data_IF_148176959314
#
_entry.id   IF_148176959314
#
_cell.length_a   1.000
_cell.length_b   1.000
_cell.length_c   1.000
_cell.angle_alpha   90.00
_cell.angle_beta   90.00
_cell.angle_gamma   90.00
#
_symmetry.space_group_name_H-M   'P 1'
#
loop_
_entity.id
_entity.type
_entity.pdbx_description
1 polymer ?
#
# COMPACT_ATOMS: atom_id res chain seq x y z
N UNK A 1 -7.62 -7.03 -2.88
CA UNK A 1 -7.14 -6.31 -1.48
C UNK A 1 -5.81 -7.13 -0.90
N UNK A 2 -5.37 -6.39 -0.41
CA UNK A 2 -3.94 -7.23 0.06
C UNK A 2 -3.17 -6.22 1.06
N UNK A 3 -2.61 -7.10 2.51
CA UNK A 3 -2.56 -6.59 3.10
C UNK A 3 -0.84 -6.77 3.45
N UNK A 4 0.02 -5.98 3.64
CA UNK A 4 1.62 -5.81 3.80
C UNK A 4 1.68 -5.52 4.96
N UNK A 5 3.11 -6.39 5.68
CA UNK A 5 3.39 -6.16 7.08
C UNK A 5 4.83 -5.54 6.99
N UNK A 6 5.14 -4.70 7.54
CA UNK A 6 6.64 -4.47 7.54
C UNK A 6 7.22 -5.13 8.65
N UNK A 7 8.62 -5.57 9.06
CA UNK A 7 8.54 -6.21 10.42
C UNK A 7 9.14 -5.37 11.48
N UNK A 8 8.40 -4.17 11.48
CA UNK A 8 8.10 -3.11 12.49
C UNK A 8 6.61 -3.18 13.14
N UNK A 9 5.91 -4.60 12.64
CA UNK A 9 4.55 -4.39 12.70
C UNK A 9 3.61 -3.80 11.82
N UNK A 10 4.24 -2.84 11.31
CA UNK A 10 3.34 -1.85 10.62
C UNK A 10 2.26 -2.21 9.39
N UNK A 11 0.93 -2.03 9.65
CA UNK A 11 0.08 -2.70 8.51
C UNK A 11 -0.28 -1.95 7.55
N UNK A 12 -0.41 -2.20 6.39
CA UNK A 12 -0.84 -1.58 5.24
C UNK A 12 -2.21 -2.30 3.89
N UNK A 13 -2.89 -1.54 4.28
CA UNK A 13 -3.97 -2.21 3.45
C UNK A 13 -4.36 -1.56 2.26
N UNK A 14 -4.06 -2.15 0.85
CA UNK A 14 -3.98 -2.16 -0.60
C UNK A 14 -4.86 -2.71 -1.05
N UNK A 15 -5.65 -1.65 -2.12
CA UNK A 15 -6.57 -2.40 -3.73
C UNK A 15 -5.37 -2.54 -4.55
N UNK A 16 -5.41 -4.00 -4.93
CA UNK A 16 -4.48 -3.84 -6.27
C UNK A 16 -4.86 -3.12 -7.61
N UNK A 17 -4.73 -2.98 -8.49
CA UNK A 17 -4.67 -2.29 -9.24
C UNK A 17 -3.21 -2.61 -10.54
N UNK A 18 -4.02 -2.99 -11.70
CA UNK A 18 -2.60 -3.04 -12.77
C UNK A 18 -2.35 -1.75 -13.00
N UNK A 19 -0.87 -1.54 -12.90
CA UNK A 19 0.31 -0.73 -13.00
C UNK A 19 -0.11 0.50 -12.21
N UNK A 20 -0.22 0.20 -10.91
CA UNK A 20 -0.21 1.03 -9.84
C UNK A 20 1.10 0.43 -9.06
N UNK A 21 1.60 1.53 -8.03
CA UNK A 21 2.72 1.23 -7.42
C UNK A 21 2.22 1.37 -5.70
N UNK A 22 2.92 0.83 -5.14
CA UNK A 22 2.84 1.19 -3.06
C UNK A 22 3.93 1.89 -2.96
N UNK A 23 3.88 3.17 -2.54
CA UNK A 23 5.10 4.03 -1.66
C UNK A 23 4.91 3.69 -0.93
N UNK A 24 6.11 4.10 -0.16
CA UNK A 24 6.75 3.76 1.74
C UNK A 24 7.94 4.94 1.74
N UNK A 25 8.03 5.08 3.21
CA UNK A 25 9.83 5.37 3.42
C UNK A 25 10.99 4.41 2.34
N UNK A 26 10.43 2.98 2.51
CA UNK A 26 11.67 2.48 2.31
C UNK A 26 11.59 1.92 0.82
N UNK A 27 10.89 3.24 -0.18
CA UNK A 27 10.94 3.31 -1.34
C UNK A 27 9.31 2.48 -1.96
N UNK A 28 9.31 2.13 -2.95
CA UNK A 28 8.41 1.17 -3.81
C UNK A 28 7.91 -0.13 -4.38
N UNK A 29 6.86 -0.55 -4.13
CA UNK A 29 6.80 -1.70 -5.05
C UNK A 29 5.73 -1.84 -5.92
N UNK A 30 5.92 -2.69 -6.67
CA UNK A 30 4.95 -2.40 -8.20
C UNK A 30 3.57 -3.43 -7.40
N UNK A 31 2.41 -3.16 -7.88
CA UNK A 31 1.20 -4.24 -7.67
C UNK A 31 1.11 -5.16 -8.66
N UNK A 32 1.87 -5.13 -9.92
CA UNK A 32 2.09 -6.15 -10.73
C UNK A 32 2.87 -7.57 -10.13
N UNK A 33 3.75 -7.35 -9.34
CA UNK A 33 4.93 -7.91 -8.57
C UNK A 33 3.99 -8.31 -7.66
N UNK A 34 2.60 -8.02 -6.90
CA UNK A 34 1.61 -8.76 -5.57
C UNK A 34 0.96 -9.39 -6.41
N UNK A 35 0.28 -8.72 -7.41
CA UNK A 35 -1.18 -9.60 -8.42
C UNK A 35 -0.40 -10.83 -8.57
N UNK A 36 -0.58 -11.99 -8.26
CA UNK A 36 -0.62 -13.78 -8.53
C UNK A 36 0.49 -14.19 -7.94
N UNK A 37 0.83 -13.35 -6.75
CA UNK A 37 1.70 -13.75 -5.82
C UNK A 37 0.88 -14.53 -4.68
N UNK A 38 1.29 -16.05 -4.00
CA UNK A 38 0.76 -16.87 -3.20
C UNK A 38 0.98 -16.08 -1.67
N UNK A 39 -0.22 -16.72 -0.65
CA UNK A 39 -0.57 -15.83 -0.04
C UNK A 39 0.87 -16.06 1.04
N UNK A 40 1.32 -15.12 2.43
CA UNK A 40 2.62 -14.85 2.93
C UNK A 40 4.11 -14.90 2.33
N UNK A 41 3.70 -14.50 1.15
CA UNK A 41 5.30 -14.58 0.29
C UNK A 41 5.62 -12.86 1.19
N UNK A 42 7.15 -13.02 1.20
CA UNK A 42 7.64 -11.92 1.74
C UNK A 42 8.14 -11.21 0.23
N UNK A 43 7.88 -9.91 -0.10
CA UNK A 43 7.96 -8.78 -1.12
C UNK A 43 8.80 -7.38 -0.46
N UNK A 44 10.05 -7.66 -1.34
CA UNK A 44 11.04 -6.67 -1.45
C UNK A 44 10.61 -5.05 -1.85
N UNK A 45 10.97 -4.35 -1.20
CA UNK A 45 10.76 -2.90 -1.72
C UNK A 45 11.93 -2.48 -2.67
N UNK A 46 11.89 -1.43 -3.24
CA UNK A 46 13.21 -1.11 -3.89
C UNK A 46 13.85 -0.22 -2.90
N UNK A 47 13.73 0.41 -2.01
CA UNK A 47 15.27 0.59 -1.04
C UNK A 47 15.56 -0.81 -0.33
N UNK A 48 14.99 -1.60 -0.50
CA UNK A 48 15.53 -3.19 0.19
C UNK A 48 14.90 -3.20 1.47
N UNK A 49 13.84 -2.79 2.08
CA UNK A 49 12.84 -3.46 3.24
C UNK A 49 12.15 -4.49 2.41
N UNK A 50 12.05 -5.79 3.25
CA UNK A 50 11.07 -6.39 3.13
C UNK A 50 9.81 -6.77 3.68
N UNK A 51 8.27 -6.62 3.38
CA UNK A 51 7.23 -6.85 3.55
C UNK A 51 6.60 -8.04 3.62
N UNK A 52 6.04 -8.74 4.46
CA UNK A 52 4.77 -9.53 4.04
C UNK A 52 3.60 -9.60 3.94
N UNK A 53 3.69 -10.45 2.79
CA UNK A 53 2.12 -9.64 1.93
C UNK A 53 1.20 -11.02 1.86
N UNK A 54 0.03 -10.72 2.77
CA UNK A 54 -1.01 -11.20 3.40
C UNK A 54 -2.62 -11.06 2.38
N UNK A 55 -3.38 -12.32 1.70
CA UNK A 55 -4.44 -11.51 1.56
C UNK A 55 -5.61 -11.38 2.54
N UNK A 56 -5.92 -10.64 2.85
CA UNK A 56 -6.96 -10.41 3.79
C UNK A 56 -8.12 -11.55 3.66
N UNK A 57 -8.11 -12.38 5.07
CA UNK A 57 -9.24 -12.86 5.15
C UNK A 57 -10.69 -11.88 5.24
N UNK A 58 -12.21 -12.65 4.75
CA UNK A 58 -13.04 -11.72 4.93
C UNK A 58 -13.05 -11.13 6.17
N UNK A 59 -12.94 -11.59 7.17
CA UNK A 59 -12.88 -11.23 8.71
C UNK A 59 -12.12 -10.47 9.16
N UNK A 60 -11.22 -10.58 8.45
CA UNK A 60 -9.94 -9.29 8.32
C UNK A 60 -10.08 -8.25 7.40
N UNK A 61 -11.30 -8.18 6.49
CA UNK A 61 -12.08 -6.87 6.06
C UNK A 61 -13.01 -6.43 6.65
N UNK A 62 -13.65 -7.04 7.62
CA UNK A 62 -14.71 -6.61 8.20
C UNK A 62 -14.39 -6.19 9.47
N UNK A 63 -13.06 -7.06 10.34
CA UNK A 63 -12.69 -6.18 11.41
C UNK A 63 -11.88 -4.43 11.29
N UNK A 64 -11.28 -4.67 9.75
CA UNK A 64 -10.79 -3.59 9.77
C UNK A 64 -11.68 -2.47 8.94
N UNK A 65 -12.96 -2.95 8.43
CA UNK A 65 -14.00 -1.49 7.97
C UNK A 65 -14.21 -0.99 9.03
N UNK A 66 -13.69 0.45 9.58
CA UNK A 66 -14.54 1.43 10.00
C UNK A 66 -14.92 1.96 9.03
N UNK A 67 -15.95 2.09 8.98
CA UNK A 67 -17.56 2.24 8.44
C UNK A 67 -16.81 4.35 7.95
N UNK A 68 -16.57 4.03 7.11
CA UNK A 68 -15.86 5.67 6.82
C UNK A 68 -14.17 5.69 7.44
N UNK A 69 -13.11 5.30 6.56
CA UNK A 69 -11.95 5.91 6.91
C UNK A 69 -11.80 6.46 5.23
N UNK A 70 -11.60 7.90 5.09
CA UNK A 70 -11.25 8.74 4.24
C UNK A 70 -9.43 8.63 4.17
N UNK A 71 -8.57 7.81 3.71
CA UNK A 71 -6.79 8.46 4.03
C UNK A 71 -6.84 9.44 2.31
N UNK A 72 -6.73 10.51 3.21
CA UNK A 72 -6.50 12.07 2.65
C UNK A 72 -4.47 11.58 2.58
N UNK A 73 -4.51 11.40 1.19
CA UNK A 73 -3.01 11.68 1.12
C UNK A 73 -3.01 13.14 -0.22
N UNK A 74 -2.79 14.30 0.91
CA UNK A 74 -2.91 15.27 0.10
C UNK A 74 -1.61 15.53 -0.67
N UNK A 75 -2.17 15.67 -2.37
CA UNK A 75 -1.19 16.11 -3.40
C UNK A 75 -1.27 17.59 -2.85
N UNK A 76 -0.08 18.23 -2.51
CA UNK A 76 -0.17 19.88 -2.44
C UNK A 76 -0.09 20.00 -3.52
N UNK A 77 -0.87 20.55 -4.56
CA UNK A 77 -1.00 21.24 -5.15
C UNK A 77 -0.37 23.04 -4.69
N UNK A 78 0.85 22.73 -5.68
CA UNK A 78 1.52 24.72 -6.02
C UNK A 78 0.76 25.45 -6.75
N UNK A 79 -0.08 26.10 -6.57
CA UNK A 79 -0.25 27.08 -7.28
C UNK A 79 0.90 28.03 -7.48
N UNK A 80 1.86 28.17 -8.23
CA UNK A 80 2.82 29.38 -8.60
C UNK A 80 1.84 30.14 -8.78
N UNK A 81 1.45 31.05 -8.27
CA UNK A 81 1.19 32.46 -8.89
C UNK A 81 2.32 33.48 -9.38
N UNK A 82 1.87 33.67 -10.42
CA UNK A 82 2.53 35.37 -10.43
C UNK A 82 1.95 35.55 -12.00
N UNK A 83 1.06 36.95 -11.86
CA UNK A 83 0.72 37.16 -12.66
C UNK A 83 1.58 38.22 -12.53
N UNK A 84 2.07 38.80 -14.15
CA UNK A 84 2.07 40.00 -15.12
C UNK A 84 2.25 39.82 -16.21
#
# INVERSE_FOLDING_TARGET
MLLLVDPKDRRYLLTLESNAEFHSHSGYISHEDLIGKEDGVRVKSSGGLEYLALRPTMSDVILKMPRSAQIISQKRYRPDSNRC
#
